data_IF_594990713283
#
_entry.id   IF_594990713283
#
_cell.length_a   1.000
_cell.length_b   1.000
_cell.length_c   1.000
_cell.angle_alpha   90.00
_cell.angle_beta   90.00
_cell.angle_gamma   90.00
#
_symmetry.space_group_name_H-M   'P 1'
#
loop_
_entity.id
_entity.type
_entity.pdbx_description
1 polymer ?
#
# COMPACT_ATOMS: atom_id res chain seq x y z
N UNK A 1 -47.59 18.75 -40.01
CA UNK A 1 -46.81 18.40 -39.23
C UNK A 1 -45.38 19.39 -39.48
N UNK A 2 -45.13 20.40 -38.15
CA UNK A 2 -44.60 21.20 -39.15
C UNK A 2 -43.01 21.12 -38.29
N UNK A 3 -42.04 21.62 -39.05
CA UNK A 3 -40.57 21.18 -39.05
C UNK A 3 -39.94 22.84 -38.25
N UNK A 4 -39.19 23.37 -37.25
CA UNK A 4 -38.82 24.36 -36.45
C UNK A 4 -37.82 24.51 -36.96
N UNK A 5 -36.65 25.06 -37.67
CA UNK A 5 -35.22 25.39 -38.32
C UNK A 5 -34.43 25.69 -36.78
N UNK A 6 -33.39 24.99 -36.07
CA UNK A 6 -32.19 25.90 -35.55
C UNK A 6 -31.82 26.85 -36.41
N UNK A 7 -31.45 28.29 -35.55
CA UNK A 7 -30.44 28.96 -36.09
C UNK A 7 -28.92 28.67 -36.04
N UNK A 8 -27.93 28.18 -36.86
CA UNK A 8 -26.52 28.32 -37.18
C UNK A 8 -26.28 29.63 -36.74
N UNK A 9 -25.54 30.00 -35.84
CA UNK A 9 -24.64 31.57 -35.28
C UNK A 9 -23.36 30.91 -35.08
N UNK A 10 -22.72 31.31 -35.97
CA UNK A 10 -21.75 32.13 -36.23
C UNK A 10 -19.97 31.34 -35.75
N UNK A 11 -19.16 30.97 -36.56
CA UNK A 11 -17.95 30.56 -36.77
C UNK A 11 -16.65 31.40 -36.80
N UNK A 12 -15.63 31.75 -35.69
CA UNK A 12 -14.52 31.76 -35.58
C UNK A 12 -13.83 33.30 -35.52
N UNK A 13 -12.26 34.00 -35.42
CA UNK A 13 -11.27 33.04 -35.44
C UNK A 13 -9.91 33.69 -34.19
N UNK A 14 -9.04 32.60 -34.53
CA UNK A 14 -7.82 32.67 -34.26
C UNK A 14 -7.65 33.59 -33.29
N UNK A 15 -6.03 33.54 -32.64
CA UNK A 15 -4.75 32.81 -32.98
C UNK A 15 -3.76 33.87 -31.38
N UNK A 16 -3.07 33.37 -31.05
CA UNK A 16 -1.38 33.73 -30.94
C UNK A 16 -0.64 32.62 -29.84
N UNK A 17 0.23 32.26 -30.14
CA UNK A 17 1.95 31.20 -29.38
C UNK A 17 2.54 31.94 -28.47
N UNK A 18 3.15 31.47 -27.57
CA UNK A 18 4.32 31.60 -27.86
C UNK A 18 4.83 30.01 -27.30
N UNK A 19 5.45 29.69 -28.08
CA UNK A 19 6.58 28.57 -26.89
C UNK A 19 7.71 29.02 -26.84
N UNK A 20 8.39 28.78 -25.81
CA UNK A 20 9.64 28.89 -25.49
C UNK A 20 10.41 27.92 -25.15
N UNK A 21 11.21 27.17 -26.19
CA UNK A 21 12.19 25.80 -25.70
C UNK A 21 13.61 26.60 -25.63
N UNK A 22 14.10 26.33 -24.47
CA UNK A 22 15.56 26.27 -24.19
C UNK A 22 15.96 25.51 -23.60
N UNK A 23 16.47 23.78 -23.40
CA UNK A 23 17.53 23.88 -23.89
C UNK A 23 18.58 23.90 -22.81
N UNK A 24 19.67 22.64 -22.33
CA UNK A 24 20.50 22.03 -21.99
C UNK A 24 20.82 21.31 -21.00
N UNK A 25 20.96 19.84 -21.68
CA UNK A 25 21.94 19.40 -22.65
C UNK A 25 23.55 19.15 -21.75
N UNK A 26 23.99 17.84 -21.25
CA UNK A 26 24.96 16.97 -20.90
C UNK A 26 26.10 17.56 -19.89
N UNK A 27 26.14 16.88 -19.27
CA UNK A 27 27.58 16.01 -19.24
C UNK A 27 27.90 15.20 -19.00
N UNK A 28 27.93 13.79 -19.26
CA UNK A 28 28.63 12.58 -19.27
C UNK A 28 30.05 12.44 -18.97
N UNK A 29 30.79 12.11 -17.78
CA UNK A 29 32.32 11.77 -17.86
C UNK A 29 32.13 10.79 -17.37
N UNK A 30 32.72 9.54 -17.77
CA UNK A 30 33.26 8.27 -17.35
C UNK A 30 34.27 8.77 -16.76
N UNK A 31 35.45 7.91 -15.52
CA UNK A 31 36.55 7.60 -15.56
C UNK A 31 36.33 5.94 -15.30
N UNK A 32 36.52 5.40 -15.94
CA UNK A 32 37.28 4.12 -15.64
C UNK A 32 39.06 4.18 -14.72
N UNK A 33 39.39 3.63 -13.82
CA UNK A 33 40.86 3.46 -13.54
C UNK A 33 40.95 1.56 -13.19
N UNK A 34 41.45 0.79 -13.52
CA UNK A 34 42.03 -0.17 -13.22
C UNK A 34 43.26 0.05 -13.47
N UNK A 35 44.22 -0.37 -12.06
CA UNK A 35 45.89 -1.15 -11.74
C UNK A 35 45.78 -1.62 -10.50
N UNK A 36 45.79 -3.37 -10.77
CA UNK A 36 47.03 -4.13 -10.96
C UNK A 36 47.98 -4.02 -9.74
N UNK A 37 48.61 -4.97 -9.53
CA UNK A 37 49.67 -5.37 -8.57
C UNK A 37 50.00 -5.44 -7.17
N UNK A 38 49.65 -6.34 -6.34
CA UNK A 38 50.45 -8.21 -6.62
C UNK A 38 51.72 -7.79 -5.43
N UNK A 39 51.99 -9.00 -4.94
CA UNK A 39 53.15 -9.81 -4.35
C UNK A 39 53.15 -9.66 -2.58
N UNK A 40 53.29 -10.58 -1.68
CA UNK A 40 53.68 -12.07 -1.08
C UNK A 40 54.57 -10.93 -0.04
N UNK A 41 54.57 -11.25 1.46
CA UNK A 41 55.29 -11.64 2.82
C UNK A 41 54.83 -12.87 3.36
N UNK A 42 55.97 -13.74 3.31
CA UNK A 42 56.22 -14.79 3.95
C UNK A 42 56.04 -14.95 5.23
N UNK A 43 55.24 -15.40 5.96
CA UNK A 43 55.56 -15.30 7.76
C UNK A 43 54.98 -16.18 8.43
N UNK A 44 55.58 -17.68 8.14
CA UNK A 44 55.03 -18.73 8.64
C UNK A 44 54.97 -18.33 10.31
N UNK A 45 54.01 -18.90 11.16
CA UNK A 45 53.88 -19.06 12.69
C UNK A 45 53.09 -20.18 13.05
N UNK A 46 53.85 -21.10 13.47
CA UNK A 46 52.94 -22.23 14.04
C UNK A 46 52.13 -21.74 15.45
N UNK A 47 50.47 -21.31 15.04
CA UNK A 47 49.90 -21.46 16.10
C UNK A 47 48.84 -22.06 16.26
N UNK A 48 48.55 -22.99 17.38
CA UNK A 48 47.89 -24.52 17.49
C UNK A 48 46.15 -24.17 17.49
N UNK A 49 45.03 -24.66 17.08
CA UNK A 49 43.98 -24.44 17.42
C UNK A 49 43.47 -24.64 18.92
N UNK A 50 43.80 -24.04 19.90
CA UNK A 50 43.01 -23.68 20.94
C UNK A 50 41.30 -23.79 20.92
N UNK A 51 40.57 -24.59 20.54
CA UNK A 51 39.09 -24.75 20.57
C UNK A 51 38.87 -24.26 22.25
N UNK A 52 38.52 -23.34 22.34
CA UNK A 52 37.69 -22.56 23.43
C UNK A 52 36.05 -22.65 22.26
N UNK A 53 35.60 -23.70 23.41
CA UNK A 53 34.04 -23.90 23.16
C UNK A 53 33.66 -22.43 24.26
N UNK A 54 33.41 -21.25 23.43
CA UNK A 54 33.26 -20.03 23.62
C UNK A 54 31.36 -20.54 23.61
N UNK A 55 30.47 -21.47 24.73
CA UNK A 55 29.35 -21.21 25.36
C UNK A 55 28.39 -19.78 24.96
N UNK A 56 28.39 -19.59 23.84
CA UNK A 56 27.35 -18.20 23.40
C UNK A 56 26.11 -18.63 23.70
N UNK A 57 26.09 -18.27 25.26
CA UNK A 57 24.54 -17.91 25.57
C UNK A 57 23.96 -17.14 24.52
N UNK A 58 22.99 -17.34 23.81
CA UNK A 58 22.06 -17.09 22.98
C UNK A 58 20.92 -16.39 23.56
N UNK A 59 21.15 -15.21 24.44
CA UNK A 59 20.16 -14.40 24.80
C UNK A 59 19.37 -14.79 23.92
N UNK A 60 18.38 -15.53 23.66
CA UNK A 60 16.93 -15.22 23.19
C UNK A 60 16.02 -14.22 23.88
N UNK A 61 16.74 -12.80 22.69
CA UNK A 61 15.73 -11.69 23.25
C UNK A 61 14.38 -12.66 23.12
N UNK A 62 13.64 -12.77 23.57
CA UNK A 62 11.95 -12.71 23.62
C UNK A 62 12.01 -11.11 23.44
N UNK A 63 11.56 -11.14 22.28
CA UNK A 63 10.49 -10.40 21.50
C UNK A 63 9.07 -10.88 21.66
N UNK A 64 8.93 -10.93 23.14
CA UNK A 64 7.53 -10.90 23.28
C UNK A 64 6.48 -9.73 22.29
N UNK A 65 6.36 -10.65 21.32
CA UNK A 65 5.32 -9.78 20.11
C UNK A 65 3.90 -10.31 21.33
N UNK A 66 3.82 -8.98 21.52
CA UNK A 66 2.64 -9.05 22.61
C UNK A 66 1.75 -9.31 22.02
N UNK A 67 0.77 -10.26 21.88
CA UNK A 67 -0.26 -11.27 21.09
C UNK A 67 -1.40 -10.35 21.43
N UNK A 68 -1.94 -9.05 20.56
CA UNK A 68 -2.95 -8.22 20.74
C UNK A 68 -3.74 -8.93 21.07
N UNK A 69 -4.75 -8.65 22.59
CA UNK A 69 -6.07 -9.52 23.11
C UNK A 69 -6.91 -9.45 21.99
N UNK A 70 -7.33 -10.91 21.98
CA UNK A 70 -8.04 -11.14 20.92
C UNK A 70 -9.40 -10.38 20.26
N UNK A 71 -9.11 -9.40 20.08
CA UNK A 71 -10.57 -8.88 19.61
C UNK A 71 -11.25 -9.83 18.71
N UNK A 72 -12.76 -9.70 19.13
CA UNK A 72 -14.27 -10.37 18.88
C UNK A 72 -14.97 -9.31 18.56
N UNK A 73 -15.19 -9.40 16.92
CA UNK A 73 -15.96 -8.15 16.69
C UNK A 73 -16.86 -8.97 15.68
N UNK A 74 -18.07 -8.58 16.10
CA UNK A 74 -18.73 -8.67 14.92
C UNK A 74 -19.02 -8.90 13.65
N UNK A 75 -18.64 -10.06 12.86
CA UNK A 75 -18.10 -10.09 10.85
C UNK A 75 -19.43 -8.81 10.45
N UNK A 76 -20.57 -8.35 10.66
CA UNK A 76 -21.34 -7.25 9.55
C UNK A 76 -20.94 -5.82 10.13
N UNK A 77 -20.03 -5.79 11.83
CA UNK A 77 -19.23 -4.55 11.80
C UNK A 77 -18.15 -4.28 11.64
N UNK A 78 -17.65 -5.41 11.16
CA UNK A 78 -16.15 -5.54 10.32
C UNK A 78 -16.15 -5.77 9.03
N UNK A 79 -17.11 -5.86 8.16
CA UNK A 79 -17.56 -5.50 6.34
C UNK A 79 -17.52 -4.21 6.70
N UNK A 80 -18.30 -3.61 7.68
CA UNK A 80 -18.82 -1.94 7.69
C UNK A 80 -17.69 -0.99 6.93
N UNK A 81 -16.83 -1.60 8.34
CA UNK A 81 -15.31 -1.08 8.71
C UNK A 81 -14.42 -1.22 7.20
N UNK A 82 -14.45 -2.60 6.84
CA UNK A 82 -13.73 -2.98 5.75
C UNK A 82 -13.79 -2.16 4.65
N UNK A 83 -15.31 -1.91 4.08
CA UNK A 83 -15.87 -1.45 3.05
C UNK A 83 -15.75 0.40 3.02
N UNK A 84 -15.32 0.78 4.30
CA UNK A 84 -15.26 2.57 4.46
C UNK A 84 -13.73 2.58 4.16
N UNK A 85 -12.93 1.37 4.50
CA UNK A 85 -11.20 1.29 4.26
C UNK A 85 -10.83 1.30 2.57
N UNK A 86 -11.59 0.28 2.24
CA UNK A 86 -11.24 -0.57 0.75
C UNK A 86 -11.20 0.28 -0.32
N UNK A 87 -10.93 0.12 -1.13
CA UNK A 87 -10.72 0.37 -2.70
C UNK A 87 -10.32 -0.70 -3.84
N UNK A 88 -10.91 -0.09 -4.93
CA UNK A 88 -10.85 -0.97 -5.95
C UNK A 88 -9.53 -1.10 -6.82
N UNK A 89 -8.49 -0.42 -6.57
CA UNK A 89 -7.60 0.01 -7.53
C UNK A 89 -6.45 0.00 -6.19
N UNK A 90 -5.28 -0.45 -6.65
CA UNK A 90 -4.20 -0.62 -5.91
C UNK A 90 -3.15 -0.93 -7.01
N UNK A 91 -1.42 -0.03 -6.35
CA UNK A 91 -0.58 0.13 -6.98
C UNK A 91 0.24 -1.50 -6.16
N UNK A 92 1.10 -1.92 -7.02
CA UNK A 92 2.00 -3.36 -6.49
C UNK A 92 3.33 -2.81 -6.15
N UNK A 93 3.62 -2.57 -7.50
CA UNK A 93 5.24 -2.89 -8.09
C UNK A 93 5.75 -2.11 -9.01
N UNK A 94 6.33 -0.69 -9.52
CA UNK A 94 6.61 -0.71 -10.09
C UNK A 94 7.11 -0.58 -10.99
N UNK A 95 8.45 -1.75 -10.73
CA UNK A 95 9.30 -2.18 -11.66
C UNK A 95 8.41 -3.87 -12.09
N UNK A 96 7.33 -4.31 -11.63
CA UNK A 96 6.22 -4.97 -12.30
C UNK A 96 5.88 -4.26 -13.74
N UNK A 97 6.04 -5.00 -15.21
CA UNK A 97 5.76 -4.63 -16.45
C UNK A 97 3.73 -4.95 -16.56
N UNK A 98 3.56 -4.21 -17.63
CA UNK A 98 2.07 -3.97 -18.04
C UNK A 98 1.82 -5.86 -18.69
N UNK A 99 1.62 -7.11 -17.74
CA UNK A 99 1.46 -8.16 -17.98
C UNK A 99 0.13 -7.98 -19.23
N UNK A 100 -0.23 -8.31 -20.40
CA UNK A 100 -1.34 -8.26 -21.00
C UNK A 100 -2.65 -9.60 -20.79
N UNK A 101 -2.30 -10.08 -19.68
CA UNK A 101 -2.96 -11.51 -19.43
C UNK A 101 -3.41 -12.77 -20.31
N UNK A 102 -2.49 -12.30 -21.45
CA UNK A 102 -3.18 -13.31 -22.85
C UNK A 102 -2.13 -14.97 -22.63
N UNK A 103 -2.12 -15.14 -21.05
CA UNK A 103 -1.49 -16.32 -21.05
C UNK A 103 -0.07 -17.05 -21.93
N UNK A 104 0.83 -15.90 -22.27
CA UNK A 104 1.85 -16.18 -23.17
C UNK A 104 2.96 -17.37 -22.65
N UNK A 105 3.52 -18.14 -22.72
CA UNK A 105 4.32 -19.27 -22.58
C UNK A 105 5.64 -18.49 -21.97
N UNK A 106 6.40 -17.89 -22.51
CA UNK A 106 7.31 -16.99 -21.92
C UNK A 106 7.29 -15.19 -22.06
N UNK A 107 6.06 -15.10 -21.49
CA UNK A 107 6.21 -13.69 -20.50
C UNK A 107 7.03 -13.23 -19.43
N UNK A 108 7.92 -12.61 -19.49
CA UNK A 108 8.96 -11.93 -18.62
C UNK A 108 7.97 -11.69 -17.19
N UNK A 109 6.87 -11.15 -17.26
CA UNK A 109 6.19 -10.89 -15.90
C UNK A 109 5.24 -12.07 -15.69
N UNK A 110 5.75 -13.49 -15.71
CA UNK A 110 4.89 -14.37 -15.15
C UNK A 110 5.80 -15.15 -14.46
N UNK A 111 5.69 -15.24 -12.89
CA UNK A 111 5.93 -16.06 -12.20
C UNK A 111 6.22 -17.63 -12.31
N UNK A 112 7.43 -17.93 -12.29
CA UNK A 112 7.88 -19.32 -12.00
C UNK A 112 6.58 -20.62 -11.51
N UNK A 113 6.17 -20.54 -9.89
CA UNK A 113 4.98 -20.73 -10.26
C UNK A 113 3.57 -20.44 -10.45
N UNK A 114 3.50 -19.94 -11.10
CA UNK A 114 2.52 -19.65 -12.20
C UNK A 114 1.57 -18.05 -11.50
N UNK A 115 0.83 -17.40 -12.16
CA UNK A 115 0.69 -15.97 -11.68
C UNK A 115 1.60 -15.12 -12.37
N UNK A 116 1.39 -14.02 -12.58
CA UNK A 116 2.41 -12.98 -12.91
C UNK A 116 2.01 -11.51 -12.01
N UNK A 117 3.63 -10.71 -12.39
CA UNK A 117 4.12 -9.61 -11.55
C UNK A 117 3.16 -8.18 -12.35
N UNK A 118 2.36 -7.87 -11.26
CA UNK A 118 1.09 -6.73 -11.94
C UNK A 118 2.03 -5.36 -11.32
N UNK A 119 2.14 -4.37 -12.12
CA UNK A 119 2.13 -3.37 -11.54
C UNK A 119 1.22 -2.11 -11.12
N UNK A 120 -0.06 -3.01 -11.15
CA UNK A 120 -1.43 -2.21 -10.69
C UNK A 120 -2.71 -3.54 -11.05
N UNK A 121 -3.42 -3.46 -9.98
CA UNK A 121 -4.79 -4.22 -9.96
C UNK A 121 -5.76 -3.65 -9.69
N UNK A 122 -6.98 -4.08 -10.49
CA UNK A 122 -8.08 -2.76 -10.27
C UNK A 122 -9.61 -4.29 -10.39
N UNK A 123 -10.59 -3.93 -9.49
CA UNK A 123 -11.39 -4.66 -9.28
C UNK A 123 -12.88 -3.94 -9.16
N UNK A 124 -13.98 -4.59 -9.92
CA UNK A 124 -15.02 -4.26 -10.20
C UNK A 124 -15.73 -3.35 -8.84
N UNK A 125 -15.13 -4.29 -7.46
CA UNK A 125 -15.72 -3.42 -6.20
C UNK A 125 -14.83 -3.78 -5.51
N UNK A 126 -14.41 -2.55 -4.21
CA UNK A 126 -13.57 -2.37 -3.26
C UNK A 126 -13.05 -3.50 -2.89
N UNK A 127 -11.79 -4.03 -2.72
CA UNK A 127 -11.06 -5.49 -2.90
C UNK A 127 -9.70 -5.19 -1.65
N UNK A 128 -9.04 -4.50 -1.64
CA UNK A 128 -7.85 -3.75 -0.86
C UNK A 128 -7.96 -2.99 -0.16
N UNK A 129 -7.54 -2.40 1.18
CA UNK A 129 -6.86 -1.52 2.15
C UNK A 129 -5.97 -1.29 1.62
N UNK A 130 -5.12 -0.63 0.87
CA UNK A 130 -4.13 0.14 0.13
C UNK A 130 -3.20 0.33 1.74
N UNK A 131 -2.04 -0.39 2.00
CA UNK A 131 -0.95 0.07 2.78
C UNK A 131 0.34 0.88 3.00
N UNK A 132 -0.31 1.46 1.66
CA UNK A 132 0.92 2.68 1.37
C UNK A 132 0.20 4.17 1.48
N UNK A 133 0.74 5.57 1.63
CA UNK A 133 -0.11 6.37 1.33
C UNK A 133 -0.06 6.88 0.33
N UNK A 134 1.28 7.33 -0.63
CA UNK A 134 1.15 7.46 -2.11
C UNK A 134 2.13 6.75 -2.48
N UNK A 135 1.69 6.22 -3.89
CA UNK A 135 2.44 6.00 -4.88
C UNK A 135 2.12 6.71 -6.54
N UNK A 136 3.67 7.19 -7.01
CA UNK A 136 3.47 7.77 -8.33
C UNK A 136 4.56 6.26 -9.41
N UNK A 137 3.84 6.28 -10.19
CA UNK A 137 5.08 5.43 -11.01
C UNK A 137 5.31 6.34 -12.17
N UNK A 138 5.77 7.24 -12.31
CA UNK A 138 6.57 8.05 -13.26
C UNK A 138 6.52 7.67 -14.34
N UNK A 139 7.27 6.94 -15.32
CA UNK A 139 7.58 6.21 -16.35
C UNK A 139 5.95 5.31 -16.81
N UNK A 140 4.95 4.94 -16.12
CA UNK A 140 3.94 4.68 -16.46
C UNK A 140 3.05 5.98 -16.59
N UNK A 141 3.36 7.30 -15.76
CA UNK A 141 2.04 8.29 -15.69
C UNK A 141 1.11 7.77 -14.72
N UNK A 142 1.41 7.02 -13.69
CA UNK A 142 0.36 5.98 -12.57
C UNK A 142 0.87 6.96 -11.22
N UNK A 143 0.20 7.90 -10.70
CA UNK A 143 -0.43 7.88 -9.07
C UNK A 143 -1.57 7.63 -8.24
N UNK A 144 -1.21 7.38 -7.21
CA UNK A 144 -2.33 6.66 -6.27
C UNK A 144 -2.36 7.14 -5.01
N UNK A 145 -3.04 7.87 -4.44
CA UNK A 145 -3.03 8.71 -3.38
C UNK A 145 -4.30 7.73 -2.53
N UNK A 146 -3.91 7.26 -1.23
CA UNK A 146 -4.87 6.40 -0.81
C UNK A 146 -5.78 7.11 0.34
N UNK A 147 -7.26 6.71 -0.05
CA UNK A 147 -8.39 6.91 1.05
C UNK A 147 -8.48 7.48 2.06
N UNK A 148 -7.69 6.20 2.58
CA UNK A 148 -7.66 6.31 4.49
C UNK A 148 -6.52 7.69 4.49
N UNK A 149 -5.21 7.47 3.80
CA UNK A 149 -4.46 9.06 4.10
C UNK A 149 -4.70 10.39 3.66
N UNK A 150 -5.93 10.22 3.35
CA UNK A 150 -6.68 12.08 2.35
C UNK A 150 -7.50 11.93 3.47
N UNK A 151 -8.36 10.89 3.98
CA UNK A 151 -10.12 11.35 4.58
C UNK A 151 -9.74 11.81 5.90
N UNK A 152 -8.81 10.23 6.62
CA UNK A 152 -8.61 10.31 7.99
C UNK A 152 -7.70 11.73 8.72
N UNK A 153 -6.73 11.77 7.56
CA UNK A 153 -5.32 12.32 8.36
C UNK A 153 -5.60 14.52 7.77
N UNK A 154 -7.26 14.72 7.55
CA UNK A 154 -6.75 15.87 7.04
C UNK A 154 -6.19 17.23 7.71
N UNK A 155 -6.20 17.32 8.93
CA UNK A 155 -5.81 18.17 10.26
C UNK A 155 -4.10 18.05 9.90
N UNK A 156 -3.74 16.79 9.39
CA UNK A 156 -2.19 16.73 10.12
C UNK A 156 -1.75 15.14 9.74
N UNK A 157 -0.36 14.96 10.39
CA UNK A 157 -0.59 13.72 10.27
C UNK A 157 -0.42 12.81 11.29
N UNK A 158 -1.00 13.20 12.23
CA UNK A 158 -1.30 12.90 13.36
C UNK A 158 -2.99 12.89 14.09
N UNK A 159 -3.37 11.53 14.43
CA UNK A 159 -5.13 11.87 14.49
C UNK A 159 -4.80 10.70 16.50
N UNK A 160 -5.75 11.24 17.07
CA UNK A 160 -6.30 10.78 17.95
C UNK A 160 -6.81 8.97 18.11
N UNK A 161 -7.35 8.65 19.36
CA UNK A 161 -8.50 7.47 18.77
C UNK A 161 -9.69 8.26 18.81
N UNK A 162 -10.45 9.74 19.14
CA UNK A 162 -11.54 9.51 19.04
C UNK A 162 -11.97 10.48 17.57
N UNK A 163 -10.71 11.04 17.32
CA UNK A 163 -10.35 11.14 15.68
C UNK A 163 -10.47 10.60 14.47
N UNK A 164 -10.01 9.47 14.71
CA UNK A 164 -9.66 8.23 13.69
C UNK A 164 -11.08 7.49 14.10
N UNK A 165 -11.89 7.29 14.98
CA UNK A 165 -13.29 6.93 14.79
C UNK A 165 -14.30 7.13 14.35
N UNK A 166 -14.45 9.05 14.89
CA UNK A 166 -15.27 9.70 14.29
C UNK A 166 -15.10 9.89 12.74
N UNK A 167 -13.77 10.47 12.12
CA UNK A 167 -13.47 9.87 10.63
C UNK A 167 -13.87 8.77 9.98
N UNK A 168 -13.41 7.32 10.56
CA UNK A 168 -13.47 6.28 9.75
C UNK A 168 -15.22 6.09 9.75
N UNK A 169 -16.17 6.88 10.54
CA UNK A 169 -16.82 6.57 10.89
C UNK A 169 -17.82 7.26 9.66
N UNK A 170 -17.29 8.20 9.59
CA UNK A 170 -17.88 9.22 8.41
C UNK A 170 -17.90 8.95 6.95
N UNK A 171 -16.76 7.91 6.99
CA UNK A 171 -16.33 7.43 5.52
C UNK A 171 -17.45 7.25 4.76
N UNK A 172 -17.50 7.49 3.11
CA UNK A 172 -18.12 6.68 2.75
C UNK A 172 -18.38 5.01 2.68
N UNK A 173 -19.23 4.47 2.77
CA UNK A 173 -19.21 2.97 3.00
C UNK A 173 -19.38 2.39 1.43
N UNK A 174 -18.70 1.52 0.93
CA UNK A 174 -18.63 0.88 -0.50
C UNK A 174 -18.72 -0.58 0.10
N UNK A 175 -20.15 -1.34 -0.89
CA UNK A 175 -19.72 -2.77 -0.72
C UNK A 175 -18.77 -3.53 -1.11
N UNK A 176 -17.94 -3.89 -0.04
CA UNK A 176 -16.55 -4.65 -0.29
C UNK A 176 -16.66 -5.84 -0.93
N UNK A 177 -15.57 -6.49 -1.69
CA UNK A 177 -15.72 -8.10 -2.33
C UNK A 177 -14.90 -9.00 -0.78
N UNK A 178 -15.14 -9.77 -0.56
CA UNK A 178 -14.99 -11.05 -0.24
C UNK A 178 -15.81 -11.20 1.43
N UNK A 179 -16.11 -10.20 2.03
CA UNK A 179 -17.41 -10.32 3.34
C UNK A 179 -18.60 -10.42 3.11
N UNK A 180 -19.13 -11.02 4.00
CA UNK A 180 -20.72 -10.88 4.37
C UNK A 180 -21.30 -9.48 2.97
N UNK A 181 -22.08 -9.79 2.23
CA UNK A 181 -22.78 -9.03 1.79
C UNK A 181 -23.74 -7.96 2.58
N UNK A 182 -23.39 -7.14 2.62
CA UNK A 182 -24.30 -5.35 3.31
C UNK A 182 -24.49 -4.71 1.98
N UNK A 183 -25.52 -4.41 2.45
CA UNK A 183 -26.12 -2.79 1.64
C UNK A 183 -25.69 -1.88 1.68
N UNK A 184 -25.81 -0.50 0.90
CA UNK A 184 -25.22 0.47 1.12
C UNK A 184 -26.50 1.37 2.48
N UNK A 185 -27.48 1.02 2.36
CA UNK A 185 -28.71 1.23 3.49
C UNK A 185 -28.33 0.40 4.71
N UNK A 186 -28.01 -0.23 4.89
CA UNK A 186 -27.32 -1.38 6.17
C UNK A 186 -25.95 -0.93 6.88
N UNK A 187 -25.49 0.29 5.99
CA UNK A 187 -24.21 0.34 6.25
C UNK A 187 -23.75 1.08 7.66
N UNK A 188 -24.75 1.91 8.34
CA UNK A 188 -24.42 1.98 9.32
C UNK A 188 -23.82 1.68 10.73
N UNK A 189 -22.85 2.64 11.28
CA UNK A 189 -22.10 1.56 12.26
C UNK A 189 -22.83 1.70 13.63
N UNK A 190 -22.85 0.60 13.96
CA UNK A 190 -23.84 0.73 15.36
C UNK A 190 -22.89 0.42 16.19
N UNK A 191 -22.09 -0.46 16.34
CA UNK A 191 -20.94 -0.12 17.67
C UNK A 191 -19.79 0.46 17.05
N UNK A 192 -19.08 1.41 17.52
CA UNK A 192 -18.07 2.28 17.42
C UNK A 192 -16.77 1.84 18.19
N UNK A 193 -17.33 0.88 19.20
CA UNK A 193 -16.12 0.21 20.02
C UNK A 193 -15.33 -1.04 18.64
N UNK A 194 -15.83 -1.25 17.53
CA UNK A 194 -15.53 -1.79 16.62
C UNK A 194 -14.42 -1.43 15.84
N UNK A 195 -14.39 -0.03 15.60
CA UNK A 195 -13.52 0.81 15.33
C UNK A 195 -12.14 1.69 16.08
N UNK A 196 -12.40 1.51 17.29
CA UNK A 196 -12.26 2.02 18.07
C UNK A 196 -10.67 -0.01 18.71
N UNK A 197 -10.68 -0.59 18.34
CA UNK A 197 -10.14 -1.59 18.32
C UNK A 197 -9.67 -1.86 17.09
N UNK A 198 -9.71 -1.22 16.10
CA UNK A 198 -9.17 -1.30 14.71
C UNK A 198 -8.07 -0.22 15.55
N UNK A 199 -8.32 1.10 15.97
CA UNK A 199 -7.25 2.31 16.20
C UNK A 199 -6.29 1.36 16.74
N UNK A 200 -6.42 0.80 18.26
CA UNK A 200 -5.76 0.06 19.35
C UNK A 200 -4.64 -0.88 18.34
N UNK A 201 -4.75 -1.72 17.13
CA UNK A 201 -4.26 -2.07 16.42
C UNK A 201 -3.44 -1.72 15.72
N UNK A 202 -4.06 -0.95 15.48
CA UNK A 202 -3.11 -0.25 14.35
C UNK A 202 -2.06 0.96 14.89
N UNK A 203 -2.22 1.39 16.06
CA UNK A 203 -1.27 2.66 16.98
C UNK A 203 -0.55 1.51 17.99
N UNK A 204 -0.42 0.23 17.86
CA UNK A 204 -0.04 -0.56 19.08
C UNK A 204 -0.59 -0.16 20.38
N UNK A 205 0.86 0.46 21.22
CA UNK A 205 0.99 0.91 22.43
C UNK A 205 0.88 2.21 22.96
N UNK A 206 0.88 3.23 21.45
CA UNK A 206 0.67 4.03 21.68
C UNK A 206 -0.70 5.07 21.11
N UNK A 207 -0.80 5.96 22.56
CA UNK A 207 -2.12 6.88 22.13
C UNK A 207 -2.38 7.95 20.69
N UNK A 208 -1.57 8.01 19.99
CA UNK A 208 -1.74 8.48 18.90
C UNK A 208 -1.21 8.00 17.40
N UNK A 209 -2.14 7.73 16.37
CA UNK A 209 -1.97 7.25 15.26
C UNK A 209 -1.41 8.21 14.28
N UNK A 210 -0.17 7.66 13.85
CA UNK A 210 0.02 8.57 12.32
C UNK A 210 0.12 8.21 11.38
N UNK A 211 0.06 8.71 9.87
CA UNK A 211 0.31 8.95 8.81
C UNK A 211 1.11 7.40 8.37
N UNK A 212 2.40 7.30 8.87
CA UNK A 212 3.38 6.65 8.50
C UNK A 212 2.98 5.12 9.31
N UNK A 213 2.61 5.27 10.46
CA UNK A 213 2.25 4.29 11.39
C UNK A 213 1.49 3.49 10.43
N UNK A 214 0.14 3.92 10.60
CA UNK A 214 -0.99 3.36 10.16
C UNK A 214 -0.44 2.22 8.43
N UNK A 215 0.28 3.15 8.18
CA UNK A 215 0.76 2.69 6.68
C UNK A 215 1.56 1.16 7.15
N UNK A 216 2.06 1.40 7.63
CA UNK A 216 3.34 0.50 8.41
C UNK A 216 2.63 -0.83 8.79
N UNK A 217 1.51 -0.78 9.90
CA UNK A 217 0.99 -1.88 10.57
C UNK A 217 -0.20 -2.19 9.62
N UNK A 218 -0.56 -1.27 8.62
CA UNK A 218 -1.29 -2.50 7.55
C UNK A 218 -0.11 -3.58 6.97
N UNK A 219 0.96 -2.45 6.65
CA UNK A 219 1.72 -3.35 5.55
C UNK A 219 2.15 -4.65 6.52
N UNK A 220 2.66 -4.91 7.60
CA UNK A 220 2.69 -5.59 8.52
C UNK A 220 1.15 -7.06 9.04
N UNK A 221 0.29 -6.02 8.56
CA UNK A 221 -0.62 -6.85 8.95
C UNK A 221 -0.74 -8.02 7.85
N UNK A 222 -0.57 -7.38 6.78
CA UNK A 222 -0.87 -7.90 5.39
C UNK A 222 0.45 -8.66 4.74
N UNK A 223 1.13 -8.95 5.65
CA UNK A 223 2.57 -10.29 5.68
C UNK A 223 3.88 -9.10 4.98
N UNK A 224 3.53 -8.03 4.34
CA UNK A 224 4.64 -7.25 3.99
C UNK A 224 3.67 -7.29 1.78
N UNK A 225 2.36 -7.41 2.14
CA UNK A 225 2.00 -7.09 0.38
C UNK A 225 1.28 -5.66 0.63
N UNK A 226 1.06 -4.99 -0.40
CA UNK A 226 0.68 -3.52 -0.96
C UNK A 226 -0.77 -3.71 -0.90
N UNK A 227 -1.70 -4.48 -0.52
CA UNK A 227 -3.38 -4.56 0.45
C UNK A 227 -3.67 -5.57 0.99
N UNK A 228 -4.31 -4.96 2.20
CA UNK A 228 -4.95 -5.54 2.90
C UNK A 228 -6.02 -6.28 2.30
N UNK A 229 -6.61 -7.54 2.28
CA UNK A 229 -7.32 -8.16 2.12
C UNK A 229 -9.06 -8.43 2.47
N UNK A 230 -9.99 -9.01 2.30
CA UNK A 230 -10.96 -9.02 3.44
C UNK A 230 -10.71 -10.28 4.21
N UNK A 231 -10.35 -11.37 3.92
CA UNK A 231 -9.71 -12.46 4.44
C UNK A 231 -8.69 -12.07 5.86
N UNK A 232 -7.45 -11.40 4.98
CA UNK A 232 -6.65 -10.80 6.17
C UNK A 232 -7.43 -9.83 7.39
N UNK A 233 -7.78 -9.00 6.84
CA UNK A 233 -8.85 -8.09 7.83
C UNK A 233 -9.92 -8.47 9.10
N UNK A 234 -10.67 -10.15 8.39
CA UNK A 234 -11.86 -10.42 9.05
C UNK A 234 -10.65 -11.01 10.44
N UNK A 235 -9.11 -11.71 10.36
CA UNK A 235 -8.89 -12.25 11.31
C UNK A 235 -7.96 -11.26 11.95
N UNK A 236 -7.98 -10.44 11.65
CA UNK A 236 -7.46 -9.43 12.59
C UNK A 236 -8.41 -9.19 13.38
N UNK A 237 -9.58 -8.80 13.08
CA UNK A 237 -11.15 -8.38 13.91
C UNK A 237 -11.32 -9.19 14.80
N UNK A 238 -10.86 -10.75 14.53
CA UNK A 238 -11.46 -11.84 14.97
C UNK A 238 -13.06 -12.04 14.46
N UNK A 239 -13.41 -11.51 13.30
CA UNK A 239 -14.74 -11.22 12.49
C UNK A 239 -14.94 -12.66 11.81
N UNK A 240 -14.34 -14.01 12.62
CA UNK A 240 -14.38 -15.47 11.58
C UNK A 240 -16.14 -15.89 11.51
#
# INVERSE_FOLDING_TARGET
>A
MCLVPRPLSHLAPEQFRLVIYSRRAAMMKSLVKSVVAASIIIGASSFAPQQQILRRTTRLSENAVATPAAIETDPKEAVKLFGRLAEKYIMLDASAGMCCYSACTDCEYREPGGGYRMADQSAARPKWIPCYEDRNFEAQGKQHTTKWSSEIFTDGPVVTKEQFVDRLISLEFKPPLGGPYLAASAAAIEDESSAAALFDVLAGEKEKLTRFRMGKAMKDLANGEEGLTWAMFSQIMGAN
#
